data_IF_106145030478
#
_entry.id   IF_106145030478
#
_cell.length_a   1.000
_cell.length_b   1.000
_cell.length_c   1.000
_cell.angle_alpha   90.00
_cell.angle_beta   90.00
_cell.angle_gamma   90.00
#
_symmetry.space_group_name_H-M   'P 1'
#
loop_
_entity.id
_entity.type
_entity.pdbx_description
1 polymer ?
#
# COMPACT_ATOMS: atom_id res chain seq x y z
N UNK A 1 67.23 78.35 18.17
CA UNK A 1 68.82 77.51 18.40
C UNK A 1 68.71 76.19 18.95
N UNK A 2 69.42 75.61 17.95
CA UNK A 2 70.26 74.32 18.80
C UNK A 2 69.31 73.41 18.72
N UNK A 3 69.09 71.91 18.19
CA UNK A 3 69.41 70.39 17.81
C UNK A 3 70.28 70.49 19.08
N UNK A 4 70.73 68.78 19.48
CA UNK A 4 70.08 67.64 18.23
C UNK A 4 70.32 66.28 19.39
N UNK A 5 69.67 64.94 19.20
CA UNK A 5 70.66 63.84 19.28
C UNK A 5 70.00 62.88 20.77
N UNK A 6 69.95 61.83 20.25
CA UNK A 6 70.73 60.66 20.37
C UNK A 6 69.91 59.64 20.21
N UNK A 7 70.50 58.63 18.70
CA UNK A 7 70.24 57.41 18.08
C UNK A 7 70.69 56.16 18.83
N UNK A 8 69.67 55.35 19.70
CA UNK A 8 70.36 53.97 20.03
C UNK A 8 69.64 52.60 19.41
N UNK A 9 70.94 52.02 18.68
CA UNK A 9 70.34 50.83 17.86
C UNK A 9 70.45 49.98 18.40
N UNK A 10 69.50 48.84 18.92
CA UNK A 10 69.81 47.96 19.34
C UNK A 10 68.72 46.86 20.35
N UNK A 11 67.47 46.84 19.56
CA UNK A 11 67.03 45.50 20.17
C UNK A 11 66.61 44.92 19.47
N UNK A 12 66.77 43.90 18.79
CA UNK A 12 66.56 42.46 18.10
C UNK A 12 65.46 41.69 18.49
N UNK A 13 63.57 42.35 18.40
CA UNK A 13 62.75 41.40 19.17
C UNK A 13 63.12 40.24 17.85
N UNK A 14 62.81 38.70 18.14
CA UNK A 14 62.91 37.96 17.26
C UNK A 14 61.16 37.56 17.70
N UNK A 15 60.70 37.85 16.42
CA UNK A 15 59.09 37.32 16.02
C UNK A 15 58.89 35.53 16.38
N UNK A 16 58.96 35.02 17.20
CA UNK A 16 57.94 34.13 17.30
C UNK A 16 56.42 33.87 16.05
N UNK A 17 56.64 33.00 15.18
CA UNK A 17 55.63 32.88 14.92
C UNK A 17 55.08 31.34 14.97
N UNK A 18 53.69 31.62 15.89
CA UNK A 18 53.04 30.72 16.14
C UNK A 18 51.88 29.85 14.92
N UNK A 19 52.68 29.19 14.48
CA UNK A 19 51.89 28.61 13.11
C UNK A 19 50.36 27.89 13.89
N UNK A 20 48.98 28.58 13.76
CA UNK A 20 48.11 27.79 14.19
C UNK A 20 48.00 26.78 13.15
N UNK A 21 48.16 25.46 13.02
CA UNK A 21 47.57 24.50 12.42
C UNK A 21 46.01 24.45 12.99
N UNK A 22 44.80 25.13 11.95
CA UNK A 22 43.50 24.70 12.04
C UNK A 22 43.22 23.30 11.69
N UNK A 23 43.22 22.15 12.51
CA UNK A 23 42.41 20.74 11.99
C UNK A 23 41.24 21.50 11.73
N UNK A 24 40.57 20.88 10.43
CA UNK A 24 39.61 21.09 9.81
C UNK A 24 38.78 19.65 9.87
N UNK A 25 37.84 19.62 11.11
CA UNK A 25 37.20 18.14 11.05
C UNK A 25 36.40 18.22 10.57
N UNK A 26 36.47 17.47 8.91
CA UNK A 26 35.22 17.19 8.27
C UNK A 26 34.60 15.78 8.59
N UNK A 27 33.48 16.30 9.25
CA UNK A 27 31.98 16.25 9.68
C UNK A 27 31.60 15.45 8.61
N UNK A 28 31.78 14.14 8.49
CA UNK A 28 30.57 13.43 7.29
C UNK A 28 29.87 12.87 7.89
N UNK A 29 28.31 13.56 7.81
CA UNK A 29 27.55 13.07 8.00
C UNK A 29 26.94 12.24 6.98
N UNK A 30 26.87 10.74 7.55
CA UNK A 30 26.23 9.81 6.19
C UNK A 30 24.80 9.64 7.21
N UNK A 31 24.41 10.79 5.73
CA UNK A 31 22.30 10.20 5.47
C UNK A 31 22.38 8.81 5.37
N UNK A 32 22.39 8.05 6.11
CA UNK A 32 21.34 6.52 6.28
C UNK A 32 19.74 7.05 5.53
N UNK A 33 19.56 7.00 4.17
CA UNK A 33 18.37 6.63 3.45
C UNK A 33 17.73 5.63 4.02
N UNK A 34 16.93 5.78 5.02
CA UNK A 34 15.88 4.70 5.49
C UNK A 34 15.05 4.57 4.29
N UNK A 35 15.34 3.46 3.39
CA UNK A 35 14.64 2.87 2.51
C UNK A 35 13.40 2.31 3.42
N UNK A 36 12.24 3.19 3.12
CA UNK A 36 11.26 2.95 3.81
C UNK A 36 10.41 1.40 2.76
N UNK A 37 10.31 0.99 4.43
CA UNK A 37 9.69 -0.79 4.10
C UNK A 37 8.47 -0.19 2.97
N UNK A 38 8.24 -1.57 1.96
CA UNK A 38 7.22 -1.55 0.82
C UNK A 38 6.32 -1.65 1.07
N UNK A 39 4.92 -1.11 1.03
CA UNK A 39 3.72 -1.07 0.87
C UNK A 39 3.41 -2.50 0.52
N UNK A 40 2.66 -3.43 1.75
CA UNK A 40 2.73 -4.79 1.21
C UNK A 40 1.06 -5.30 2.21
N UNK A 41 0.52 -6.33 1.63
CA UNK A 41 -0.81 -7.19 1.60
C UNK A 41 -0.32 -8.47 1.81
N UNK A 42 -0.99 -9.15 2.76
CA UNK A 42 -1.08 -10.67 3.37
C UNK A 42 -2.25 -11.20 3.79
N UNK A 43 -2.41 -12.37 3.48
CA UNK A 43 -3.73 -13.14 4.16
C UNK A 43 -3.02 -14.32 4.83
N UNK A 44 -4.10 -14.60 5.61
CA UNK A 44 -3.72 -16.15 5.98
C UNK A 44 -4.50 -16.80 5.32
N UNK A 45 -4.97 -17.05 4.56
CA UNK A 45 -6.00 -18.02 3.58
C UNK A 45 -5.53 -18.68 2.48
N UNK A 46 -4.36 -17.94 2.19
CA UNK A 46 -3.29 -18.37 1.47
C UNK A 46 -2.31 -17.14 1.19
N UNK A 47 -0.83 -18.02 0.22
CA UNK A 47 0.34 -17.14 0.44
C UNK A 47 -0.02 -16.87 -1.22
N UNK A 48 0.80 -15.66 -1.65
CA UNK A 48 1.29 -15.36 -2.95
C UNK A 48 2.04 -16.05 -3.68
N UNK A 49 1.34 -16.26 -4.90
CA UNK A 49 1.68 -17.44 -6.05
C UNK A 49 0.94 -18.70 -5.58
N UNK A 50 0.34 -18.66 -4.53
CA UNK A 50 -0.44 -20.26 -4.13
C UNK A 50 -1.63 -20.09 -4.95
N UNK A 51 -2.56 -21.11 -4.19
CA UNK A 51 -4.25 -21.77 -4.36
C UNK A 51 -5.29 -20.81 -3.46
N UNK A 52 -5.88 -20.65 -3.88
CA UNK A 52 -7.33 -19.91 -3.19
C UNK A 52 -7.57 -21.31 -1.95
N UNK A 53 -8.24 -20.52 -1.24
CA UNK A 53 -8.69 -21.65 -0.15
C UNK A 53 -10.35 -22.13 -0.35
N UNK A 54 -10.72 -23.10 0.03
CA UNK A 54 -12.33 -23.59 -0.15
C UNK A 54 -13.05 -22.60 0.35
N UNK A 55 -12.92 -22.41 1.47
CA UNK A 55 -13.70 -21.33 1.74
C UNK A 55 -13.74 -20.02 1.11
N UNK A 56 -12.99 -19.55 0.31
CA UNK A 56 -13.36 -18.42 -0.70
C UNK A 56 -14.05 -18.75 -1.88
N UNK A 57 -14.28 -20.22 -2.44
CA UNK A 57 -15.27 -20.21 -3.43
C UNK A 57 -16.30 -20.48 -3.22
N UNK A 58 -17.04 -19.81 -4.48
CA UNK A 58 -18.34 -19.21 -4.70
C UNK A 58 -19.55 -20.44 -4.57
N UNK A 59 -20.32 -20.11 -3.86
CA UNK A 59 -21.54 -21.04 -3.37
C UNK A 59 -22.78 -21.36 -4.59
N UNK A 60 -22.38 -20.95 -5.85
CA UNK A 60 -23.62 -20.60 -7.11
C UNK A 60 -22.87 -20.85 -8.27
N UNK A 61 -23.54 -20.81 -9.51
CA UNK A 61 -22.66 -20.74 -10.76
C UNK A 61 -22.47 -22.58 -10.75
N UNK A 62 -22.41 -23.66 -10.30
CA UNK A 62 -22.32 -24.90 -10.40
C UNK A 62 -21.08 -25.36 -9.22
N UNK A 63 -20.68 -24.30 -8.07
CA UNK A 63 -19.53 -24.20 -7.12
C UNK A 63 -20.14 -24.87 -5.98
N UNK A 64 -19.94 -24.56 -4.75
CA UNK A 64 -19.92 -25.00 -3.94
C UNK A 64 -19.74 -24.84 -2.75
N UNK A 65 -18.67 -23.79 -2.46
CA UNK A 65 -17.99 -23.37 -1.86
C UNK A 65 -18.59 -22.59 -0.35
N UNK A 66 -18.10 -21.92 0.27
CA UNK A 66 -18.73 -20.84 1.56
C UNK A 66 -18.95 -19.42 0.82
N UNK A 67 -18.07 -19.14 0.06
CA UNK A 67 -18.45 -17.70 -0.40
C UNK A 67 -17.57 -16.86 0.68
N UNK A 68 -16.56 -17.16 1.74
CA UNK A 68 -16.06 -16.17 2.61
C UNK A 68 -15.32 -15.14 1.71
N UNK A 69 -15.28 -13.72 1.97
CA UNK A 69 -14.36 -12.87 1.82
C UNK A 69 -12.95 -13.38 2.89
N UNK A 70 -11.63 -12.94 1.57
CA UNK A 70 -10.38 -13.87 2.55
C UNK A 70 -10.23 -12.34 3.39
N UNK A 71 -9.39 -13.22 4.72
CA UNK A 71 -8.49 -12.50 5.53
C UNK A 71 -7.47 -11.71 4.76
N UNK A 72 -7.63 -10.46 5.20
CA UNK A 72 -6.07 -9.51 4.90
C UNK A 72 -5.83 -8.72 5.51
N UNK A 73 -4.13 -8.49 5.55
CA UNK A 73 -3.50 -7.92 6.08
C UNK A 73 -2.49 -7.21 5.66
N UNK A 74 -2.25 -5.82 5.98
CA UNK A 74 -1.46 -4.77 5.40
C UNK A 74 -0.78 -4.20 6.49
N UNK A 75 0.70 -3.55 5.59
CA UNK A 75 1.31 -3.01 6.26
C UNK A 75 2.33 -1.71 5.11
N UNK A 76 3.24 -0.93 5.96
CA UNK A 76 3.67 -0.02 5.13
C UNK A 76 3.07 0.81 4.24
N UNK A 77 1.71 1.73 4.59
CA UNK A 77 1.16 1.95 3.11
C UNK A 77 1.89 3.38 3.71
N UNK A 78 1.94 3.94 2.36
CA UNK A 78 2.13 5.56 2.07
C UNK A 78 1.83 6.36 3.90
N UNK A 79 2.64 7.12 4.09
CA UNK A 79 2.06 7.98 5.54
C UNK A 79 0.75 8.87 5.19
N UNK A 80 0.90 9.55 4.18
CA UNK A 80 -0.42 10.26 3.91
C UNK A 80 -1.76 9.74 3.62
N UNK A 81 -1.95 8.26 3.66
CA UNK A 81 -3.09 7.83 3.25
C UNK A 81 -4.14 8.00 4.15
N UNK A 82 -5.17 8.49 3.51
CA UNK A 82 -6.64 8.64 4.00
C UNK A 82 -7.59 7.93 4.70
N UNK A 83 -7.69 6.74 3.42
CA UNK A 83 -8.68 5.76 3.25
C UNK A 83 -7.84 4.40 2.54
N UNK A 84 -8.38 3.02 2.74
CA UNK A 84 -8.48 2.05 1.84
C UNK A 84 -9.42 1.90 1.05
N UNK A 85 -8.85 1.39 -0.10
CA UNK A 85 -9.88 0.26 -1.03
C UNK A 85 -9.17 -1.25 -1.03
N UNK A 86 -10.07 -2.00 -1.95
CA UNK A 86 -9.91 -3.31 -1.87
C UNK A 86 -10.34 -4.14 -3.55
N UNK A 87 -9.67 -4.66 -3.91
CA UNK A 87 -9.80 -5.53 -4.97
C UNK A 87 -9.68 -6.58 -5.31
N UNK A 88 -10.60 -7.43 -6.20
CA UNK A 88 -10.72 -8.83 -6.32
C UNK A 88 -10.29 -9.22 -7.71
N UNK A 89 -10.17 -9.39 -8.63
CA UNK A 89 -9.81 -9.64 -10.08
C UNK A 89 -9.13 -10.64 -10.92
N UNK A 90 -10.27 -11.06 -11.44
CA UNK A 90 -9.64 -12.46 -12.23
C UNK A 90 -9.60 -12.13 -13.77
N UNK A 91 -7.83 -11.65 -13.71
CA UNK A 91 -7.54 -11.42 -15.00
C UNK A 91 -7.70 -12.86 -16.40
N UNK A 92 -7.64 -13.44 -15.91
CA UNK A 92 -7.94 -14.67 -17.35
C UNK A 92 -9.37 -15.12 -17.41
N UNK A 93 -10.83 -15.01 -16.59
CA UNK A 93 -11.76 -15.01 -17.57
C UNK A 93 -11.71 -13.99 -18.78
N UNK A 94 -12.47 -14.69 -19.43
CA UNK A 94 -13.13 -14.29 -20.89
C UNK A 94 -13.28 -12.52 -21.24
N UNK A 95 -13.25 -12.24 -22.27
CA UNK A 95 -13.15 -10.14 -22.81
C UNK A 95 -12.36 -9.74 -22.11
N UNK A 96 -12.89 -9.33 -20.91
CA UNK A 96 -11.88 -8.27 -20.17
C UNK A 96 -11.54 -8.22 -18.67
N UNK A 97 -12.10 -9.58 -18.35
CA UNK A 97 -11.54 -10.03 -16.96
C UNK A 97 -13.08 -10.56 -16.10
N UNK A 98 -12.96 -10.69 -14.96
CA UNK A 98 -14.13 -10.64 -13.90
C UNK A 98 -13.93 -10.09 -12.58
N UNK A 99 -14.94 -9.29 -12.22
CA UNK A 99 -14.74 -8.11 -10.66
C UNK A 99 -15.40 -9.69 -10.07
N UNK A 100 -14.44 -10.33 -8.91
CA UNK A 100 -15.03 -10.56 -7.61
C UNK A 100 -15.31 -10.05 -6.81
N UNK A 101 -14.75 -8.97 -6.16
CA UNK A 101 -14.43 -7.78 -5.21
C UNK A 101 -14.30 -6.60 -5.88
N UNK A 102 -15.21 -5.63 -4.78
CA UNK A 102 -14.68 -4.19 -4.84
C UNK A 102 -15.13 -3.57 -3.37
N UNK A 103 -14.27 -2.86 -2.57
CA UNK A 103 -14.83 -2.12 -1.68
C UNK A 103 -13.68 -0.97 -1.45
N UNK A 104 -14.42 0.51 -1.21
CA UNK A 104 -14.09 1.68 -0.41
C UNK A 104 -14.33 2.08 0.43
N UNK A 105 -13.78 3.42 0.74
CA UNK A 105 -14.19 3.68 2.33
C UNK A 105 -13.95 3.04 3.54
N UNK A 106 -12.73 2.30 3.15
CA UNK A 106 -12.12 1.84 4.16
C UNK A 106 -11.82 2.85 5.42
N UNK A 107 -11.58 3.18 6.56
CA UNK A 107 -10.90 4.09 7.49
C UNK A 107 -9.25 3.72 7.20
N UNK A 108 -8.22 5.07 7.36
CA UNK A 108 -7.05 4.93 7.49
C UNK A 108 -6.45 4.27 8.56
N UNK A 109 -6.70 4.02 9.43
CA UNK A 109 -6.86 3.32 11.07
C UNK A 109 -6.94 1.58 11.27
N UNK A 110 -7.82 0.87 10.05
CA UNK A 110 -7.60 -0.14 9.19
C UNK A 110 -6.58 -0.76 8.84
N UNK A 111 -5.93 -2.33 9.56
CA UNK A 111 -4.61 -2.67 9.25
C UNK A 111 -4.84 -4.07 8.38
N UNK A 112 -6.45 -4.39 8.89
CA UNK A 112 -6.91 -5.57 8.41
C UNK A 112 -8.11 -5.86 8.22
N UNK A 113 -8.43 -6.97 7.22
CA UNK A 113 -9.74 -7.61 7.47
C UNK A 113 -9.96 -9.03 8.05
N UNK A 114 -11.01 -9.23 8.50
CA UNK A 114 -10.97 -10.62 8.96
C UNK A 114 -12.08 -11.38 7.75
N UNK A 115 -10.73 -12.76 8.23
CA UNK A 115 -12.56 -13.79 6.89
C UNK A 115 -13.47 -13.40 7.02
N UNK A 116 -14.52 -13.65 5.69
CA UNK A 116 -16.04 -13.21 6.19
C UNK A 116 -16.32 -11.46 6.16
N UNK A 117 -15.81 -11.00 5.95
CA UNK A 117 -15.66 -9.40 6.24
C UNK A 117 -17.32 -8.79 5.44
N UNK A 118 -16.95 -9.38 3.98
CA UNK A 118 -18.57 -8.79 3.42
C UNK A 118 -19.53 -9.39 3.93
N UNK A 119 -19.39 -10.72 3.75
CA UNK A 119 -20.98 -10.96 4.44
C UNK A 119 -21.17 -10.74 5.93
N UNK A 120 -20.27 -11.04 6.83
CA UNK A 120 -20.58 -10.92 8.33
C UNK A 120 -21.09 -8.97 8.55
N UNK A 121 -21.09 -8.51 7.58
CA UNK A 121 -21.22 -6.90 8.01
C UNK A 121 -20.52 -5.99 8.48
N UNK A 122 -19.20 -6.55 8.60
CA UNK A 122 -18.27 -6.14 9.20
C UNK A 122 -17.53 -4.85 8.72
N UNK A 123 -17.36 -4.85 7.43
CA UNK A 123 -17.19 -3.61 6.33
C UNK A 123 -18.25 -2.37 6.65
N UNK A 124 -19.43 -2.44 6.75
CA UNK A 124 -20.81 -1.59 7.13
C UNK A 124 -20.26 -1.05 8.73
N UNK A 125 -20.11 -1.53 9.27
CA UNK A 125 -19.50 -1.36 10.69
C UNK A 125 -18.67 -0.32 10.81
N UNK A 126 -17.63 -0.67 9.46
CA UNK A 126 -16.52 0.44 9.26
C UNK A 126 -17.14 1.72 8.52
N UNK A 127 -18.07 1.83 7.81
CA UNK A 127 -18.53 2.60 6.87
C UNK A 127 -17.99 2.20 5.91
N UNK A 128 -17.59 1.52 5.34
CA UNK A 128 -17.27 1.15 4.13
C UNK A 128 -18.47 0.31 2.91
N UNK A 129 -18.35 0.91 1.69
CA UNK A 129 -19.11 0.27 0.86
C UNK A 129 -18.47 -1.07 0.30
N UNK A 130 -19.22 -1.59 -0.25
CA UNK A 130 -18.88 -2.46 -1.53
C UNK A 130 -19.39 -2.64 -3.28
N UNK A 131 -19.06 -3.14 -3.95
CA UNK A 131 -19.76 -2.56 -5.08
C UNK A 131 -20.70 -3.79 -5.60
N UNK A 132 -21.14 -3.63 -6.37
CA UNK A 132 -21.73 -4.93 -6.95
C UNK A 132 -21.17 -5.73 -8.26
N UNK A 133 -20.59 -7.08 -7.84
CA UNK A 133 -19.29 -7.52 -8.87
C UNK A 133 -20.29 -8.45 -9.75
N UNK A 134 -19.27 -9.06 -10.88
CA UNK A 134 -19.80 -9.70 -12.16
C UNK A 134 -20.79 -10.59 -12.11
N UNK A 135 -21.18 -11.43 -10.68
CA UNK A 135 -21.86 -12.38 -10.10
C UNK A 135 -23.71 -11.66 -10.41
N UNK A 136 -23.46 -10.07 -10.14
CA UNK A 136 -24.74 -9.00 -10.00
C UNK A 136 -24.89 -9.49 -8.83
N UNK A 137 -24.17 -9.72 -7.99
CA UNK A 137 -24.02 -9.48 -6.17
C UNK A 137 -23.25 -8.68 -5.45
N UNK A 138 -23.84 -7.93 -4.71
CA UNK A 138 -23.47 -6.90 -3.49
C UNK A 138 -22.17 -7.33 -3.01
N UNK A 139 -20.66 -7.22 -2.99
CA UNK A 139 -20.16 -7.48 -2.07
C UNK A 139 -19.05 -8.85 -2.85
N UNK A 140 -18.72 -9.72 -1.79
CA UNK A 140 -17.60 -10.76 -2.24
C UNK A 140 -18.58 -11.87 -3.53
N UNK A 141 -17.87 -12.34 -4.69
CA UNK A 141 -18.29 -13.29 -5.38
C UNK A 141 -17.13 -14.28 -4.93
N UNK A 142 -16.77 -15.38 -4.72
CA UNK A 142 -15.80 -15.91 -4.94
C UNK A 142 -15.53 -16.66 -6.40
N UNK A 143 -14.36 -17.12 -6.36
CA UNK A 143 -13.47 -18.12 -7.30
C UNK A 143 -14.96 -19.51 -8.27
N UNK A 144 -15.19 -18.83 -9.22
CA UNK A 144 -15.72 -20.17 -10.06
C UNK A 144 -15.73 -20.25 -11.75
N UNK A 145 -14.34 -20.53 -11.86
CA UNK A 145 -14.18 -20.27 -13.74
C UNK A 145 -14.70 -21.83 -14.23
N UNK A 146 -14.62 -21.79 -15.07
CA UNK A 146 -15.54 -23.07 -15.94
C UNK A 146 -14.52 -24.05 -16.05
N UNK A 147 -14.33 -25.52 -15.91
CA UNK A 147 -13.57 -26.55 -16.06
C UNK A 147 -12.14 -26.01 -16.73
N UNK A 148 -11.23 -26.05 -16.41
CA UNK A 148 -10.26 -25.72 -17.38
C UNK A 148 -8.70 -25.90 -17.02
N UNK A 149 -8.08 -24.98 -17.50
CA UNK A 149 -6.61 -23.82 -16.37
C UNK A 149 -7.23 -23.28 -15.82
N UNK A 150 -6.76 -23.19 -14.80
CA UNK A 150 -6.42 -22.78 -13.48
C UNK A 150 -6.60 -21.00 -14.15
N UNK A 151 -7.06 -19.88 -13.19
CA UNK A 151 -7.03 -18.79 -13.62
C UNK A 151 -6.75 -18.06 -12.13
N UNK A 152 -6.18 -16.84 -12.64
CA UNK A 152 -5.09 -16.05 -11.66
C UNK A 152 -6.06 -15.06 -11.14
N UNK A 153 -6.22 -15.01 -9.85
CA UNK A 153 -7.19 -13.55 -9.08
C UNK A 153 -6.42 -12.51 -8.56
N UNK A 154 -6.20 -11.41 -8.99
CA UNK A 154 -5.43 -10.49 -8.29
C UNK A 154 -6.23 -9.82 -6.98
N UNK A 155 -5.91 -9.80 -5.81
CA UNK A 155 -6.23 -9.36 -4.80
C UNK A 155 -5.24 -8.32 -4.64
N UNK A 156 -5.68 -6.91 -4.60
CA UNK A 156 -5.05 -5.34 -4.53
C UNK A 156 -5.66 -5.07 -3.09
N UNK A 157 -5.02 -4.12 -2.07
CA UNK A 157 -5.16 -3.44 -1.42
C UNK A 157 -4.76 -1.58 -1.97
N UNK A 158 -5.29 -0.57 -1.85
CA UNK A 158 -4.84 0.91 -2.42
C UNK A 158 -4.99 1.37 -1.59
N UNK A 159 -3.93 2.11 -1.31
CA UNK A 159 -3.81 3.51 -0.33
C UNK A 159 -4.68 4.30 -0.75
N UNK A 160 -5.32 5.57 -0.46
CA UNK A 160 -6.17 6.69 -0.94
C UNK A 160 -5.78 7.73 -0.44
N UNK A 161 -5.53 8.97 -1.10
CA UNK A 161 -5.18 10.22 -0.87
C UNK A 161 -6.92 10.79 -0.19
N UNK A 162 -7.83 10.71 -0.37
CA UNK A 162 -9.47 10.40 0.05
C UNK A 162 -9.94 10.06 1.34
N UNK A 163 -10.85 10.82 2.50
CA UNK A 163 -11.51 10.04 3.56
C UNK A 163 -12.62 8.98 2.48
N UNK A 164 -13.32 9.83 1.26
CA UNK A 164 -14.37 8.80 1.00
C UNK A 164 -14.21 9.15 -0.56
N UNK A 165 -14.57 7.95 -1.42
CA UNK A 165 -14.80 7.88 -2.34
C UNK A 165 -16.05 8.62 -3.02
N UNK A 166 -16.43 9.31 -3.98
CA UNK A 166 -17.99 9.70 -3.92
C UNK A 166 -18.76 8.46 -4.80
N UNK A 167 -18.53 7.36 -4.18
CA UNK A 167 -19.48 6.17 -4.57
C UNK A 167 -20.52 5.81 -3.87
N UNK A 168 -21.45 5.54 -4.36
CA UNK A 168 -22.50 4.48 -3.65
C UNK A 168 -22.62 3.01 -3.11
N UNK A 169 -22.47 2.09 -2.80
CA UNK A 169 -22.95 1.11 -2.07
C UNK A 169 -24.10 0.09 -3.23
N UNK A 170 -23.12 -0.96 -4.09
CA UNK A 170 -24.05 -1.68 -5.00
C UNK A 170 -23.68 -1.12 -6.65
N UNK A 171 -22.79 0.16 -6.65
CA UNK A 171 -22.60 0.44 -7.68
C UNK A 171 -21.35 -0.73 -8.50
N UNK A 172 -21.49 -0.59 -9.78
CA UNK A 172 -20.65 -1.46 -10.52
C UNK A 172 -19.07 -1.44 -10.39
N UNK A 173 -18.51 -2.92 -9.81
CA UNK A 173 -17.20 -2.98 -9.35
C UNK A 173 -16.38 -1.71 -10.59
N UNK A 174 -16.52 -2.00 -11.48
CA UNK A 174 -15.63 -1.24 -12.80
C UNK A 174 -15.56 0.26 -12.63
N UNK A 175 -16.91 0.80 -11.85
CA UNK A 175 -16.83 2.47 -11.32
C UNK A 175 -15.88 2.61 -10.24
N UNK A 176 -15.61 1.71 -9.32
CA UNK A 176 -14.76 1.47 -8.76
C UNK A 176 -13.80 1.68 -8.42
N UNK A 177 -12.92 0.75 -9.56
CA UNK A 177 -11.41 0.79 -9.80
C UNK A 177 -11.40 2.16 -10.41
N UNK A 178 -11.79 2.65 -11.21
CA UNK A 178 -11.92 3.73 -11.90
C UNK A 178 -11.67 5.16 -10.96
N UNK A 179 -12.48 5.14 -9.58
CA UNK A 179 -12.51 6.21 -8.68
C UNK A 179 -11.15 6.52 -7.77
N UNK A 180 -11.19 4.51 -7.32
CA UNK A 180 -9.66 4.20 -6.74
C UNK A 180 -8.34 4.67 -7.22
N UNK A 181 -8.31 4.61 -8.36
CA UNK A 181 -7.11 4.59 -9.69
C UNK A 181 -7.24 5.92 -9.73
N UNK A 182 -7.91 6.93 -9.84
CA UNK A 182 -7.71 8.62 -9.71
C UNK A 182 -7.15 8.76 -8.28
N UNK A 183 -7.61 8.28 -6.96
CA UNK A 183 -6.96 8.98 -5.61
C UNK A 183 -5.98 8.06 -5.18
N UNK A 184 -5.10 7.36 -5.76
CA UNK A 184 -4.13 5.93 -5.25
C UNK A 184 -2.83 6.75 -5.37
N UNK A 185 -2.31 6.56 -3.68
CA UNK A 185 -1.25 7.07 -3.65
C UNK A 185 -0.26 5.90 -3.59
N UNK A 186 -0.55 4.52 -3.67
CA UNK A 186 -0.11 3.33 -3.86
C UNK A 186 -0.68 1.78 -3.61
N UNK A 187 -0.22 0.61 -4.14
CA UNK A 187 -1.15 -0.16 -3.93
C UNK A 187 -0.13 -1.52 -3.42
N UNK A 188 -0.74 -2.25 -2.55
CA UNK A 188 0.01 -3.88 -2.70
C UNK A 188 -0.97 -4.84 -3.17
N UNK A 189 0.05 -6.04 -3.72
CA UNK A 189 -0.98 -6.93 -4.22
C UNK A 189 -0.42 -8.41 -3.88
N UNK A 190 -1.30 -9.61 -4.06
CA UNK A 190 -0.80 -10.90 -3.87
C UNK A 190 -2.02 -11.29 -4.82
N UNK A 191 -1.19 -12.64 -5.53
CA UNK A 191 -1.90 -13.10 -6.60
C UNK A 191 -1.94 -14.20 -6.27
N UNK A 192 -3.09 -15.27 -6.63
CA UNK A 192 -3.69 -16.42 -6.34
C UNK A 192 -4.11 -16.99 -7.31
N UNK A 193 -4.24 -18.66 -7.25
CA UNK A 193 -4.59 -19.51 -8.85
C UNK A 193 -6.13 -20.54 -8.05
N UNK A 194 -6.65 -20.71 -9.01
CA UNK A 194 -7.63 -21.75 -8.87
C UNK A 194 -8.38 -21.53 -10.21
N UNK A 195 -8.92 -23.05 -10.15
CA UNK A 195 -9.06 -23.93 -11.33
C UNK A 195 -10.37 -24.41 -10.96
N UNK A 196 -10.72 -25.79 -11.77
CA UNK A 196 -11.97 -26.93 -11.58
C UNK A 196 -11.78 -28.21 -12.47
#
# INVERSE_FOLDING_TARGET
MRTPYDFDPGCTRRASVFTWLAMASVVTTVNLAYAGENFTVSSADFSDGGKIGSRQIFNDAGCKGPNQSPSLTWRNAPATTRSFAITIFDRDAPARGWWHWAVANIPASVKSLPENASASGALRKLGAIEARNDFNIDGYGGPCPPPGNPHRYVITVYALNVDTLPLAQGRPAALFDREISGSTLGSAQITVTYGR
#
